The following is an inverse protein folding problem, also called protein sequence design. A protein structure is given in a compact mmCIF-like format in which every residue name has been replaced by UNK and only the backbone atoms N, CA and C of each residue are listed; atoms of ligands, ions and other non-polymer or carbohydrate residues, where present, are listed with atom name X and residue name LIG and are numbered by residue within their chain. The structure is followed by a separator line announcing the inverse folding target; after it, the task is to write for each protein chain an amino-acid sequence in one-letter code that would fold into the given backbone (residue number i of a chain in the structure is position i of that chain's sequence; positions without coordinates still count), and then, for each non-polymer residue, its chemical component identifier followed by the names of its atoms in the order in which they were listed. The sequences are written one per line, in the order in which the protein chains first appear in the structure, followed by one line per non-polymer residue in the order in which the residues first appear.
data_IF_330655268259
#
_entry.id   IF_330655268259
#
_cell.length_a   1.000
_cell.length_b   1.000
_cell.length_c   1.000
_cell.angle_alpha   90.00
_cell.angle_beta   90.00
_cell.angle_gamma   90.00
#
_symmetry.space_group_name_H-M   'P 1'
#
loop_
_entity.id
_entity.type
_entity.pdbx_description
1 polymer ?
#
# COMPACT_ATOMS: atom_id res chain seq x y z
N UNK A 1 42.02 -2.51 -65.42
CA UNK A 1 41.49 -2.09 -64.38
C UNK A 1 41.21 -3.07 -63.35
N UNK A 2 41.86 -3.23 -61.79
CA UNK A 2 41.49 -3.94 -60.98
C UNK A 2 39.90 -3.32 -60.40
N UNK A 3 38.97 -4.16 -60.40
CA UNK A 3 37.69 -3.47 -59.97
C UNK A 3 37.43 -2.98 -57.79
N UNK A 4 38.49 -3.47 -57.62
CA UNK A 4 38.81 -3.30 -56.60
C UNK A 4 39.73 -2.13 -55.95
N UNK A 5 40.32 -1.07 -57.09
CA UNK A 5 40.69 0.28 -56.08
C UNK A 5 39.77 1.21 -55.45
N UNK A 6 38.38 0.93 -55.59
CA UNK A 6 37.41 2.30 -55.35
C UNK A 6 36.62 2.07 -54.06
N UNK A 7 37.31 0.85 -53.38
CA UNK A 7 36.64 0.74 -52.21
C UNK A 7 36.90 1.43 -51.01
N UNK A 8 36.75 2.07 -49.98
CA UNK A 8 36.92 3.13 -49.05
C UNK A 8 36.92 1.79 -47.80
N UNK A 9 38.22 2.10 -47.56
CA UNK A 9 38.87 1.12 -46.17
C UNK A 9 39.08 2.07 -45.11
N UNK A 10 37.67 2.15 -44.42
CA UNK A 10 37.70 2.75 -43.16
C UNK A 10 36.79 1.79 -41.79
N UNK A 11 37.91 1.72 -40.78
CA UNK A 11 37.01 1.44 -40.04
C UNK A 11 35.34 1.90 -39.51
N UNK A 12 34.34 0.81 -39.44
CA UNK A 12 32.96 0.79 -39.21
C UNK A 12 32.79 1.63 -38.14
N UNK A 13 32.46 2.87 -37.66
CA UNK A 13 31.76 3.38 -36.68
C UNK A 13 30.36 3.23 -36.74
N UNK A 14 29.85 2.38 -35.90
CA UNK A 14 28.42 2.04 -35.65
C UNK A 14 28.03 3.49 -34.92
N UNK A 15 27.18 3.69 -34.88
CA UNK A 15 26.46 4.67 -33.96
C UNK A 15 25.87 3.57 -33.20
N UNK A 16 26.54 4.01 -31.55
CA UNK A 16 26.08 3.55 -30.60
C UNK A 16 27.38 2.07 -30.37
N UNK A 17 28.57 2.19 -31.32
CA UNK A 17 29.21 1.17 -30.93
C UNK A 17 30.48 1.67 -30.19
N UNK A 18 30.74 0.71 -28.75
CA UNK A 18 31.66 1.22 -27.71
C UNK A 18 33.01 1.69 -28.15
N UNK A 19 33.14 2.46 -28.61
CA UNK A 19 34.52 3.06 -28.41
C UNK A 19 35.16 4.13 -27.51
N UNK A 20 35.51 3.88 -26.64
CA UNK A 20 35.78 5.16 -25.78
C UNK A 20 34.84 5.45 -24.73
N UNK A 21 35.03 4.85 -23.20
CA UNK A 21 34.64 5.83 -22.14
C UNK A 21 33.93 4.62 -21.38
N UNK A 22 34.99 3.42 -20.84
CA UNK A 22 33.93 2.64 -19.43
C UNK A 22 34.12 3.64 -18.21
N UNK A 23 34.73 4.69 -18.09
CA UNK A 23 34.38 5.71 -17.00
C UNK A 23 33.08 6.65 -17.04
N UNK A 24 32.41 6.86 -18.41
CA UNK A 24 31.62 7.72 -18.37
C UNK A 24 30.08 6.91 -18.29
N UNK A 25 30.36 5.76 -18.52
CA UNK A 25 28.96 4.83 -17.81
C UNK A 25 28.87 4.45 -17.04
N UNK A 26 30.03 4.27 -16.35
CA UNK A 26 30.08 4.10 -14.70
C UNK A 26 29.94 5.28 -13.92
N UNK A 27 30.28 6.97 -14.75
CA UNK A 27 29.93 8.07 -14.37
C UNK A 27 28.13 8.11 -14.02
N UNK A 28 27.82 8.18 -15.24
CA UNK A 28 26.18 8.46 -15.51
C UNK A 28 25.51 6.67 -14.93
N UNK A 29 25.92 5.74 -14.67
CA UNK A 29 24.91 4.95 -13.34
C UNK A 29 24.98 5.31 -12.29
N UNK A 30 26.25 5.88 -11.53
CA UNK A 30 25.96 6.11 -10.26
C UNK A 30 25.71 8.01 -10.45
N UNK A 31 25.47 8.86 -11.04
CA UNK A 31 24.84 9.85 -11.38
C UNK A 31 23.42 9.56 -11.01
N UNK A 32 22.48 8.61 -11.93
CA UNK A 32 21.58 8.12 -11.81
C UNK A 32 21.12 7.19 -10.50
N UNK A 33 22.08 6.91 -9.96
CA UNK A 33 21.64 6.62 -8.55
C UNK A 33 21.45 6.84 -7.55
N UNK A 34 22.57 8.45 -7.59
CA UNK A 34 22.34 9.60 -6.66
C UNK A 34 21.05 10.52 -7.03
N UNK A 35 20.77 10.40 -8.43
CA UNK A 35 19.61 11.01 -8.33
C UNK A 35 17.90 10.51 -7.25
N UNK A 36 18.48 9.04 -7.73
CA UNK A 36 17.18 8.57 -7.37
C UNK A 36 17.22 8.26 -5.52
N UNK A 37 18.10 8.37 -5.38
CA UNK A 37 18.49 8.45 -3.81
C UNK A 37 18.14 9.79 -3.20
N UNK A 38 18.39 10.74 -3.86
CA UNK A 38 17.74 12.22 -3.87
C UNK A 38 16.37 12.39 -4.02
N UNK A 39 15.95 11.99 -4.89
CA UNK A 39 14.35 11.88 -5.04
C UNK A 39 13.62 11.15 -3.62
N UNK A 40 14.34 10.29 -3.62
CA UNK A 40 13.71 9.40 -2.41
C UNK A 40 13.51 10.01 -1.41
N UNK A 41 14.95 10.76 -0.88
CA UNK A 41 14.94 11.85 0.44
C UNK A 41 13.99 12.78 0.33
N UNK A 42 14.06 13.82 -0.91
CA UNK A 42 12.98 14.82 -0.95
C UNK A 42 11.56 14.08 -0.84
N UNK A 43 11.34 13.31 -1.69
CA UNK A 43 9.97 12.19 -1.18
C UNK A 43 9.82 12.60 0.22
N UNK A 44 10.78 12.01 1.12
CA UNK A 44 10.37 11.64 2.16
C UNK A 44 10.48 12.60 3.32
N UNK A 45 11.26 13.55 3.24
CA UNK A 45 11.26 14.99 3.93
C UNK A 45 10.05 15.47 3.60
N UNK A 46 9.16 15.49 2.08
CA UNK A 46 7.81 16.15 1.67
C UNK A 46 6.98 15.43 2.67
N UNK A 47 6.95 14.44 2.88
CA UNK A 47 5.76 13.98 3.59
C UNK A 47 6.26 14.11 4.68
N UNK A 48 7.39 13.92 5.66
CA UNK A 48 7.53 14.72 7.09
C UNK A 48 6.97 16.48 7.11
N UNK A 49 7.30 17.10 6.22
CA UNK A 49 6.83 17.99 6.21
C UNK A 49 5.41 18.35 6.64
N UNK A 50 4.71 17.70 5.22
CA UNK A 50 3.21 17.59 4.93
C UNK A 50 2.70 16.82 6.46
N UNK A 51 2.93 15.61 7.18
CA UNK A 51 2.56 15.83 8.55
C UNK A 51 2.81 16.31 9.66
N UNK A 52 4.20 17.35 9.35
CA UNK A 52 4.13 18.35 10.56
C UNK A 52 3.07 19.63 10.08
N UNK A 53 3.15 19.73 9.20
CA UNK A 53 2.29 21.06 8.74
C UNK A 53 0.90 20.45 9.29
N UNK A 54 0.64 19.44 8.96
CA UNK A 54 -0.65 18.28 9.56
C UNK A 54 -0.72 18.69 11.03
N UNK A 55 0.31 18.27 11.95
CA UNK A 55 0.04 18.38 13.71
C UNK A 55 -0.07 19.96 14.15
N UNK A 56 0.53 20.88 12.65
CA UNK A 56 0.86 22.33 13.23
C UNK A 56 -0.78 22.87 12.78
N UNK A 57 -2.06 22.04 12.37
CA UNK A 57 -3.18 22.67 12.17
C UNK A 57 -3.91 22.06 12.86
N UNK A 58 -3.46 20.92 13.91
CA UNK A 58 -4.46 20.20 14.14
C UNK A 58 -4.40 20.77 15.73
N UNK A 59 -5.97 21.18 15.76
CA UNK A 59 -6.73 21.66 17.21
C UNK A 59 -7.24 20.82 18.07
N UNK A 60 -6.84 19.46 17.92
CA UNK A 60 -7.05 18.49 18.61
C UNK A 60 -6.83 18.52 20.21
N UNK A 61 -7.02 18.20 20.79
CA UNK A 61 -7.08 18.09 22.58
C UNK A 61 -5.78 16.52 22.62
N UNK A 62 -4.91 16.60 23.29
CA UNK A 62 -4.32 15.53 23.32
C UNK A 62 -5.23 14.02 23.67
N UNK A 63 -6.41 14.21 24.72
CA UNK A 63 -6.91 13.10 25.18
C UNK A 63 -8.07 13.15 23.60
N UNK A 64 -8.57 13.86 22.70
CA UNK A 64 -9.06 13.73 21.26
C UNK A 64 -7.86 12.62 20.26
N UNK A 65 -6.69 12.92 20.18
CA UNK A 65 -5.53 12.45 19.41
C UNK A 65 -5.37 10.87 20.18
N UNK A 66 -5.42 10.72 21.68
CA UNK A 66 -5.55 9.62 22.04
C UNK A 66 -6.50 8.82 21.54
N UNK A 67 -7.48 8.93 21.59
CA UNK A 67 -9.21 8.47 21.17
C UNK A 67 -9.53 8.28 19.72
N UNK A 68 -8.60 8.90 19.01
CA UNK A 68 -8.21 8.49 17.27
C UNK A 68 -7.65 7.26 17.05
N UNK A 69 -6.20 7.67 17.52
CA UNK A 69 -5.11 6.36 17.68
C UNK A 69 -5.69 4.97 18.38
N UNK A 70 -7.02 5.13 19.48
CA UNK A 70 -7.17 3.43 19.85
C UNK A 70 -8.23 3.46 18.85
N UNK A 71 -9.41 4.02 18.27
CA UNK A 71 -10.38 4.26 17.13
C UNK A 71 -9.69 3.16 15.58
N UNK A 72 -8.49 4.06 15.72
CA UNK A 72 -8.06 3.98 14.66
C UNK A 72 -7.32 2.02 14.34
N UNK A 73 -7.26 1.45 15.67
CA UNK A 73 -6.45 0.35 15.76
C UNK A 73 -7.98 -0.42 16.10
N UNK A 74 -8.84 -0.19 16.56
CA UNK A 74 -10.32 -0.73 16.67
C UNK A 74 -10.77 -1.16 15.23
N UNK A 75 -10.51 -0.15 14.24
CA UNK A 75 -11.07 0.18 13.33
C UNK A 75 -10.43 -1.06 12.17
N UNK A 76 -9.01 -1.28 11.88
CA UNK A 76 -8.19 -2.03 12.13
C UNK A 76 -9.19 -3.51 11.69
N UNK A 77 -9.08 -3.93 13.20
CA UNK A 77 -9.81 -5.06 13.99
C UNK A 77 -11.25 -5.46 13.63
N UNK A 78 -11.93 -4.65 13.20
CA UNK A 78 -13.62 -4.43 13.31
C UNK A 78 -13.57 -4.59 11.48
N UNK A 79 -12.88 -3.55 10.69
CA UNK A 79 -12.47 -4.21 9.05
C UNK A 79 -11.98 -6.03 9.01
N UNK A 80 -11.04 -5.92 9.52
CA UNK A 80 -10.72 -7.78 9.09
C UNK A 80 -11.92 -8.77 9.57
N UNK A 81 -12.55 -8.38 10.67
CA UNK A 81 -13.70 -8.82 11.24
C UNK A 81 -14.85 -9.46 10.22
N UNK A 82 -15.02 -7.85 10.08
CA UNK A 82 -16.13 -7.62 9.08
C UNK A 82 -16.03 -8.20 7.42
N UNK A 83 -14.25 -8.38 7.47
CA UNK A 83 -14.23 -8.92 5.74
C UNK A 83 -14.07 -10.75 5.76
N UNK A 84 -13.92 -11.20 7.38
CA UNK A 84 -13.73 -12.75 7.29
C UNK A 84 -15.13 -13.31 7.14
N UNK A 85 -16.45 -12.66 7.13
CA UNK A 85 -17.20 -13.15 6.83
C UNK A 85 -18.25 -12.72 6.14
N UNK A 86 -18.53 -13.44 4.43
CA UNK A 86 -19.36 -13.49 3.80
C UNK A 86 -20.70 -12.83 4.27
N UNK A 87 -21.67 -12.06 3.78
CA UNK A 87 -23.21 -11.67 3.82
C UNK A 87 -23.68 -12.74 4.21
N UNK A 88 -23.61 -14.01 3.18
CA UNK A 88 -24.54 -14.91 3.23
C UNK A 88 -24.25 -15.86 4.56
N UNK A 89 -22.78 -16.18 4.82
CA UNK A 89 -21.95 -16.80 6.52
C UNK A 89 -22.67 -16.26 7.47
N UNK A 90 -23.34 -14.87 7.63
CA UNK A 90 -23.64 -13.89 8.58
C UNK A 90 -24.87 -14.45 8.41
N UNK A 91 -25.55 -14.18 7.32
CA UNK A 91 -27.02 -14.55 7.63
C UNK A 91 -27.30 -16.10 7.61
N UNK A 92 -27.01 -17.20 7.62
CA UNK A 92 -26.48 -18.34 8.06
C UNK A 92 -26.67 -19.07 9.58
N UNK A 93 -25.53 -17.44 10.05
CA UNK A 93 -24.76 -18.05 11.63
C UNK A 93 -26.26 -16.77 12.42
N UNK A 94 -26.67 -16.19 11.87
CA UNK A 94 -27.90 -15.61 12.61
C UNK A 94 -29.14 -16.17 12.30
N UNK A 95 -29.50 -16.99 11.09
CA UNK A 95 -30.45 -18.29 11.25
C UNK A 95 -30.26 -19.32 12.46
N UNK A 96 -28.95 -20.03 12.46
CA UNK A 96 -28.59 -20.66 13.29
C UNK A 96 -28.67 -20.58 14.68
N UNK A 97 -28.44 -19.16 15.00
CA UNK A 97 -28.38 -18.88 16.49
C UNK A 97 -30.22 -18.32 16.75
N UNK A 98 -31.08 -18.47 15.97
CA UNK A 98 -32.49 -17.87 15.99
C UNK A 98 -32.88 -19.53 16.06
N UNK A 99 -32.14 -20.39 15.64
CA UNK A 99 -33.23 -21.67 15.74
C UNK A 99 -32.44 -22.27 17.21
N UNK A 100 -31.52 -22.04 17.94
CA UNK A 100 -31.25 -22.20 19.41
C UNK A 100 -31.72 -21.75 19.98
N UNK A 101 -32.86 -20.47 19.73
CA UNK A 101 -33.13 -19.38 20.68
C UNK A 101 -34.26 -20.17 21.04
N UNK A 102 -34.76 -19.69 22.85
CA UNK A 102 -35.73 -20.38 23.33
C UNK A 102 -37.14 -19.78 22.87
N UNK A 103 -38.31 -20.05 21.86
CA UNK A 103 -39.54 -19.58 21.98
C UNK A 103 -40.28 -19.36 23.16
N UNK A 104 -39.88 -19.31 24.24
CA UNK A 104 -40.39 -19.44 25.67
C UNK A 104 -39.67 -18.28 26.22
N UNK A 105 -39.77 -17.33 26.78
CA UNK A 105 -38.98 -16.81 27.39
C UNK A 105 -39.41 -16.94 29.28
N UNK A 106 -39.77 -17.89 29.48
CA UNK A 106 -40.52 -17.93 30.79
C UNK A 106 -41.11 -19.30 31.10
N UNK A 107 -41.79 -20.03 31.82
CA UNK A 107 -42.23 -21.38 32.44
C UNK A 107 -43.55 -21.01 32.50
N UNK A 108 -43.89 -22.43 31.74
CA UNK A 108 -45.89 -22.01 31.72
C UNK A 108 -46.05 -22.46 33.04
N UNK A 109 -47.29 -21.79 33.13
CA UNK A 109 -48.05 -21.71 34.86
C UNK A 109 -48.27 -23.00 34.93
N UNK A 110 -48.64 -23.75 36.19
CA UNK A 110 -48.95 -25.27 36.80
C UNK A 110 -50.45 -25.64 35.99
N UNK A 111 -51.40 -24.43 36.10
CA UNK A 111 -52.89 -24.45 35.00
C UNK A 111 -52.86 -23.83 34.25
N UNK A 112 -51.80 -23.99 33.60
CA UNK A 112 -51.45 -23.54 31.72
C UNK A 112 -51.71 -24.75 31.06
N UNK A 113 -53.31 -24.41 30.29
CA UNK A 113 -53.66 -25.53 29.41
C UNK A 113 -53.66 -24.74 28.00
N UNK A 114 -53.21 -25.54 27.25
CA UNK A 114 -53.13 -24.86 25.41
C UNK A 114 -54.63 -24.45 24.79
#
# INVERSE_FOLDING_TARGET
MSEYEAVQRSALRIKGGTDGGSAGKRKKKKDKERSKIVDQIVSSKKQEEEEEKKRALDKRTPAQLAYEKMQEKRQIERILKKASKTHKQRVEDFNRHLDTLTEHYDIPKVSWTK
#
